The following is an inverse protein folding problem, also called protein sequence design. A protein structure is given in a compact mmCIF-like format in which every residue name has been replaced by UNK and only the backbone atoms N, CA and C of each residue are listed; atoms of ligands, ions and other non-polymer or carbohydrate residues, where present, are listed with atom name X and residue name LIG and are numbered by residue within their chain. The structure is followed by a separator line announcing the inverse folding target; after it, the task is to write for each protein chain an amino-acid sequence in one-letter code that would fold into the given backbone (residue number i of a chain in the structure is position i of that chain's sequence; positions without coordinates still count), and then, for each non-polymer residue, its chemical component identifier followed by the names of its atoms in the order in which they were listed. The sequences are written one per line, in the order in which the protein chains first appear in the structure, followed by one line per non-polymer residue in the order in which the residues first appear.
data_IF_038995296159
#
_entry.id   IF_038995296159
#
_cell.length_a   1.000
_cell.length_b   1.000
_cell.length_c   1.000
_cell.angle_alpha   90.00
_cell.angle_beta   90.00
_cell.angle_gamma   90.00
#
_symmetry.space_group_name_H-M   'P 1'
#
loop_
_entity.id
_entity.type
_entity.pdbx_description
1 polymer ?
#
# COMPACT_ATOMS: atom_id res chain seq x y z
N UNK A 1 -28.08 -42.49 -13.68
CA UNK A 1 -27.49 -41.73 -13.80
C UNK A 1 -25.88 -42.22 -13.49
N UNK A 2 -25.02 -42.65 -14.68
CA UNK A 2 -23.55 -43.01 -14.80
C UNK A 2 -22.86 -41.33 -14.77
N UNK A 3 -22.41 -40.59 -14.17
CA UNK A 3 -21.75 -39.62 -14.32
C UNK A 3 -20.14 -40.17 -14.48
N UNK A 4 -19.49 -40.01 -15.49
CA UNK A 4 -18.12 -40.39 -15.66
C UNK A 4 -17.19 -39.62 -15.42
N UNK A 5 -17.09 -38.63 -13.91
CA UNK A 5 -16.44 -38.45 -13.60
C UNK A 5 -15.32 -38.34 -13.29
N UNK A 6 -14.49 -37.41 -14.45
CA UNK A 6 -12.93 -37.64 -15.39
C UNK A 6 -12.37 -36.80 -13.99
N UNK A 7 -11.95 -37.82 -13.29
CA UNK A 7 -10.59 -37.32 -12.31
C UNK A 7 -9.86 -36.47 -12.67
N UNK A 8 -8.82 -36.08 -12.05
CA UNK A 8 -7.01 -35.65 -12.49
C UNK A 8 -6.61 -37.04 -12.86
N UNK A 9 -5.59 -36.91 -13.99
CA UNK A 9 -5.01 -37.99 -14.14
C UNK A 9 -4.01 -38.36 -13.32
N UNK A 10 -3.10 -39.20 -13.29
CA UNK A 10 -2.05 -39.84 -12.37
C UNK A 10 -0.93 -38.99 -12.83
N UNK A 11 -0.41 -38.70 -14.95
CA UNK A 11 0.26 -38.25 -14.70
C UNK A 11 0.06 -36.62 -14.71
N UNK A 12 -1.21 -35.78 -14.25
CA UNK A 12 -0.90 -34.44 -13.67
C UNK A 12 -0.42 -34.66 -12.21
N UNK A 13 -0.83 -35.59 -11.68
CA UNK A 13 -0.40 -35.66 -10.33
C UNK A 13 1.05 -35.97 -10.11
N UNK A 14 1.83 -36.56 -11.04
CA UNK A 14 3.43 -36.65 -11.23
C UNK A 14 4.13 -35.81 -11.85
N UNK A 15 3.67 -34.53 -12.33
CA UNK A 15 3.73 -33.03 -12.87
C UNK A 15 3.54 -32.30 -11.89
N UNK A 16 2.97 -32.09 -10.60
CA UNK A 16 2.16 -31.52 -9.74
C UNK A 16 3.52 -31.52 -8.24
N UNK A 17 3.73 -33.57 -8.27
CA UNK A 17 4.89 -33.63 -7.24
C UNK A 17 6.35 -33.16 -7.64
N UNK A 18 6.11 -32.92 -9.16
CA UNK A 18 7.18 -32.58 -9.63
C UNK A 18 7.92 -31.18 -9.69
N UNK A 19 6.47 -30.00 -9.75
CA UNK A 19 6.66 -28.57 -9.75
C UNK A 19 6.92 -27.93 -11.44
N UNK A 20 6.33 -28.97 -12.28
CA UNK A 20 7.22 -28.81 -13.40
C UNK A 20 5.51 -28.98 -14.44
N UNK A 21 4.16 -28.44 -13.42
CA UNK A 21 3.11 -28.26 -14.46
C UNK A 21 3.46 -26.62 -14.41
N UNK A 22 2.26 -26.43 -15.80
CA UNK A 22 2.36 -24.91 -16.61
C UNK A 22 1.17 -23.94 -15.59
N UNK A 23 0.97 -22.95 -15.90
CA UNK A 23 0.20 -22.14 -15.03
C UNK A 23 -1.26 -22.36 -14.86
N UNK A 24 -1.60 -22.83 -16.15
CA UNK A 24 -2.97 -23.19 -16.62
C UNK A 24 -3.23 -24.97 -16.46
N UNK A 25 -1.86 -25.65 -16.10
CA UNK A 25 -2.14 -27.04 -15.70
C UNK A 25 -3.07 -26.86 -14.20
N UNK A 26 -1.80 -25.69 -13.82
CA UNK A 26 -2.09 -25.84 -12.17
C UNK A 26 -3.56 -25.47 -11.54
N UNK A 27 -3.65 -24.38 -12.61
CA UNK A 27 -5.06 -23.63 -12.58
C UNK A 27 -6.67 -24.98 -12.20
N UNK A 28 -6.32 -25.36 -13.37
CA UNK A 28 -7.28 -26.72 -14.06
C UNK A 28 -7.43 -27.69 -12.55
N UNK A 29 -5.78 -28.13 -12.25
CA UNK A 29 -5.79 -28.64 -11.12
C UNK A 29 -6.94 -28.21 -10.15
N UNK A 30 -6.10 -27.38 -9.15
CA UNK A 30 -7.12 -26.25 -8.34
C UNK A 30 -8.51 -26.41 -8.05
N UNK A 31 -8.93 -25.67 -9.12
CA UNK A 31 -10.14 -25.52 -9.83
C UNK A 31 -10.63 -26.65 -9.35
N UNK A 32 -10.40 -28.09 -10.13
CA UNK A 32 -11.15 -29.41 -10.20
C UNK A 32 -10.94 -30.10 -8.91
N UNK A 33 -10.13 -29.65 -7.89
CA UNK A 33 -9.64 -30.50 -6.97
C UNK A 33 -10.64 -29.65 -5.30
N UNK A 34 -10.91 -28.33 -5.81
CA UNK A 34 -12.29 -27.41 -5.46
C UNK A 34 -13.64 -28.07 -5.31
N UNK A 35 -13.90 -28.67 -6.20
CA UNK A 35 -15.10 -29.56 -6.80
C UNK A 35 -15.36 -30.73 -6.54
N UNK A 36 -14.26 -31.42 -6.95
CA UNK A 36 -14.20 -32.98 -5.98
C UNK A 36 -13.63 -33.87 -5.33
N UNK A 37 -14.06 -34.12 -4.45
CA UNK A 37 -14.00 -34.59 -3.35
C UNK A 37 -12.85 -35.75 -2.81
N UNK A 38 -13.20 -36.69 -4.13
CA UNK A 38 -11.98 -37.90 -4.45
C UNK A 38 -10.66 -36.91 -4.25
N UNK A 39 -10.48 -36.42 -5.47
CA UNK A 39 -9.21 -35.47 -6.15
C UNK A 39 -8.96 -34.58 -5.10
N UNK A 40 -9.55 -33.88 -3.86
CA UNK A 40 -9.03 -33.05 -2.79
C UNK A 40 -8.70 -34.25 -1.88
N UNK A 41 -9.21 -35.30 -1.35
CA UNK A 41 -8.20 -36.71 -0.60
C UNK A 41 -7.42 -36.70 -1.06
N UNK A 42 -7.25 -37.12 -2.24
CA UNK A 42 -5.78 -37.08 -3.09
C UNK A 42 -4.82 -36.49 -2.87
N UNK A 43 -5.08 -34.80 -3.51
CA UNK A 43 -4.53 -33.73 -3.40
C UNK A 43 -3.81 -33.65 -1.46
N UNK A 44 -4.81 -33.90 -0.61
CA UNK A 44 -3.94 -33.94 0.64
C UNK A 44 -3.11 -34.97 1.07
N UNK A 45 -3.29 -36.44 0.47
CA UNK A 45 -1.98 -37.51 0.87
C UNK A 45 -1.12 -36.97 0.00
N UNK A 46 -0.98 -36.32 -1.26
CA UNK A 46 0.56 -36.10 -1.53
C UNK A 46 1.00 -34.94 -0.64
N UNK A 47 0.26 -33.37 -0.69
CA UNK A 47 0.77 -32.86 -0.02
C UNK A 47 1.27 -32.99 1.54
N UNK A 48 0.64 -33.99 2.34
CA UNK A 48 1.18 -34.31 3.74
C UNK A 48 2.30 -35.17 3.60
N UNK A 49 2.16 -36.07 1.89
CA UNK A 49 3.64 -37.42 2.17
C UNK A 49 4.95 -36.43 1.97
N UNK A 50 4.49 -35.10 0.84
CA UNK A 50 5.52 -34.37 0.19
C UNK A 50 6.20 -33.44 1.24
N UNK A 51 5.50 -33.20 2.51
CA UNK A 51 6.03 -32.15 3.74
C UNK A 51 6.24 -33.13 4.88
N UNK A 52 6.54 -34.36 4.95
CA UNK A 52 6.92 -34.79 6.19
C UNK A 52 8.53 -34.76 6.61
N UNK A 53 8.98 -33.32 5.44
CA UNK A 53 10.38 -33.15 6.14
C UNK A 53 10.76 -32.43 6.90
N UNK A 54 11.07 -32.78 8.24
CA UNK A 54 11.44 -31.36 8.95
C UNK A 54 11.71 -30.26 8.45
N UNK A 55 11.46 -29.20 9.13
CA UNK A 55 11.18 -27.43 8.32
C UNK A 55 13.14 -27.40 9.23
N UNK A 56 13.62 -26.71 8.28
CA UNK A 56 15.51 -26.69 8.76
C UNK A 56 15.05 -25.35 9.93
N UNK A 57 16.14 -25.47 10.95
CA UNK A 57 15.58 -24.81 12.18
C UNK A 57 15.68 -23.68 12.10
N UNK A 58 16.91 -22.69 10.42
CA UNK A 58 16.75 -21.55 10.88
C UNK A 58 15.48 -20.74 10.29
N UNK A 59 14.45 -21.64 9.64
CA UNK A 59 13.60 -21.16 8.71
C UNK A 59 12.31 -20.43 9.72
N UNK A 60 12.28 -20.49 11.11
CA UNK A 60 11.50 -19.82 12.12
C UNK A 60 11.81 -18.70 11.99
N UNK A 61 13.34 -18.51 12.15
CA UNK A 61 14.16 -17.07 13.18
C UNK A 61 14.04 -16.81 11.25
N UNK A 62 13.91 -17.03 10.17
CA UNK A 62 13.96 -15.73 9.02
C UNK A 62 12.67 -15.76 8.92
N UNK A 63 11.37 -16.19 8.94
CA UNK A 63 10.40 -15.75 9.08
C UNK A 63 9.44 -14.95 9.67
N UNK A 64 9.98 -15.40 11.01
CA UNK A 64 9.75 -13.59 12.44
C UNK A 64 10.19 -12.88 12.01
N UNK A 65 11.75 -12.77 11.47
CA UNK A 65 12.08 -11.91 11.35
C UNK A 65 11.85 -11.02 9.89
N UNK A 66 11.50 -11.72 9.18
CA UNK A 66 10.85 -10.97 7.65
C UNK A 66 9.23 -10.39 8.11
N UNK A 67 8.59 -11.48 8.73
CA UNK A 67 7.49 -10.88 9.21
C UNK A 67 7.16 -9.51 10.22
N UNK A 68 8.19 -9.02 10.84
CA UNK A 68 8.52 -8.26 11.72
C UNK A 68 9.54 -6.75 11.00
N UNK A 69 9.63 -7.27 9.41
CA UNK A 69 9.98 -6.21 8.45
C UNK A 69 8.96 -4.66 8.55
N UNK A 70 9.42 -3.71 8.28
CA UNK A 70 8.24 -2.75 8.01
C UNK A 70 7.17 -2.79 6.80
N UNK A 71 7.58 -3.04 5.93
CA UNK A 71 6.84 -3.29 4.52
C UNK A 71 5.96 -4.39 4.42
N UNK A 72 5.79 -5.47 5.71
CA UNK A 72 4.73 -6.43 5.90
C UNK A 72 4.00 -5.74 6.89
N UNK A 73 4.43 -5.31 7.84
CA UNK A 73 3.59 -4.67 9.33
C UNK A 73 2.96 -2.83 8.13
N UNK A 74 3.48 -2.51 7.11
CA UNK A 74 2.82 -1.41 6.72
C UNK A 74 1.31 -2.02 6.05
N UNK A 75 1.79 -2.88 5.42
CA UNK A 75 0.74 -3.77 4.12
C UNK A 75 -0.41 -4.24 5.09
N UNK A 76 -0.20 -5.11 6.19
CA UNK A 76 -1.11 -5.44 7.36
C UNK A 76 -1.47 -3.80 7.65
N UNK A 77 -0.84 -3.17 8.55
CA UNK A 77 -1.47 -2.16 8.93
C UNK A 77 -2.68 -1.11 7.86
N UNK A 78 -1.99 -0.87 6.37
CA UNK A 78 -2.89 -0.45 5.50
C UNK A 78 -4.13 -1.18 4.93
N UNK A 79 -4.59 -2.60 4.98
CA UNK A 79 -5.18 -3.39 5.11
C UNK A 79 -6.40 -2.84 6.20
N UNK A 80 -5.82 -2.99 7.51
CA UNK A 80 -6.84 -2.58 8.75
C UNK A 80 -7.01 -1.53 8.95
N UNK A 81 -6.54 -0.34 8.00
CA UNK A 81 -7.07 1.18 8.73
C UNK A 81 -7.94 1.42 6.98
N UNK A 82 -7.46 1.03 6.09
CA UNK A 82 -8.85 0.68 5.19
C UNK A 82 -9.79 1.80 4.81
N UNK A 83 -10.59 0.59 6.09
CA UNK A 83 -12.11 0.66 6.25
C UNK A 83 -12.04 1.81 7.12
N UNK A 84 -11.44 2.49 7.77
CA UNK A 84 -11.48 3.36 8.66
C UNK A 84 -11.13 4.56 8.27
N UNK A 85 -10.30 4.64 7.28
CA UNK A 85 -9.81 5.62 6.02
C UNK A 85 -10.88 6.28 5.52
N UNK A 86 -11.62 5.45 4.47
CA UNK A 86 -13.38 5.91 4.22
C UNK A 86 -14.03 6.96 5.09
N UNK A 87 -14.30 6.34 5.91
CA UNK A 87 -14.88 7.40 7.29
C UNK A 87 -14.27 8.79 7.23
N UNK A 88 -12.99 8.90 7.69
CA UNK A 88 -12.37 9.47 7.97
C UNK A 88 -11.79 10.92 6.38
N UNK A 89 -11.85 10.19 5.11
CA UNK A 89 -11.67 10.83 3.94
C UNK A 89 -13.40 11.70 4.36
N UNK A 90 -14.30 11.03 4.35
CA UNK A 90 -15.40 11.70 4.07
C UNK A 90 -16.09 12.74 5.19
N UNK A 91 -15.75 12.39 6.36
CA UNK A 91 -15.81 13.29 7.46
C UNK A 91 -15.15 14.53 7.12
N UNK A 92 -13.92 14.61 6.46
CA UNK A 92 -12.47 15.22 6.37
C UNK A 92 -13.54 16.23 4.82
N UNK A 93 -14.16 15.69 3.97
CA UNK A 93 -14.35 16.26 2.75
C UNK A 93 -15.79 17.08 3.56
N UNK A 94 -16.63 16.38 3.95
CA UNK A 94 -17.74 17.36 4.47
C UNK A 94 -17.37 18.44 5.48
N UNK A 95 -16.78 18.32 6.40
CA UNK A 95 -16.19 19.26 7.29
C UNK A 95 -15.59 19.93 6.39
N UNK A 96 -14.02 19.85 5.64
CA UNK A 96 -13.85 20.92 4.91
C UNK A 96 -14.71 21.99 3.97
N UNK A 97 -15.59 21.38 3.16
CA UNK A 97 -16.62 22.12 2.51
C UNK A 97 -16.97 23.00 3.56
N UNK A 98 -17.36 22.90 4.66
CA UNK A 98 -18.75 23.63 6.07
C UNK A 98 -17.11 25.01 6.32
N UNK A 99 -16.20 24.62 6.81
CA UNK A 99 -15.11 25.30 7.14
C UNK A 99 -14.96 26.49 6.16
N UNK A 100 -14.90 25.81 4.75
CA UNK A 100 -14.26 26.72 3.77
C UNK A 100 -15.73 27.82 3.17
N UNK A 101 -16.76 27.16 3.16
CA UNK A 101 -17.99 27.69 3.54
C UNK A 101 -18.08 29.10 4.29
N UNK A 102 -17.71 28.73 5.88
CA UNK A 102 -17.57 29.60 6.89
C UNK A 102 -16.37 30.64 6.75
N UNK A 103 -15.27 30.10 5.82
CA UNK A 103 -14.07 31.23 5.57
C UNK A 103 -14.36 32.06 4.80
N UNK A 104 -15.30 31.41 3.77
CA UNK A 104 -15.55 32.54 2.79
C UNK A 104 -16.77 33.38 3.12
N UNK A 105 -17.64 33.50 3.94
CA UNK A 105 -18.79 34.18 4.10
C UNK A 105 -17.99 34.86 5.46
N UNK A 106 -16.95 34.36 6.35
CA UNK A 106 -16.07 35.40 7.25
C UNK A 106 -15.55 36.71 7.07
N UNK A 107 -14.63 35.56 5.42
CA UNK A 107 -14.33 36.94 4.53
C UNK A 107 -14.80 38.09 3.87
N UNK A 108 -15.92 37.47 3.15
CA UNK A 108 -16.97 38.22 2.79
C UNK A 108 -17.45 39.39 3.46
N UNK A 109 -18.19 39.10 4.95
CA UNK A 109 -18.42 39.70 5.97
C UNK A 109 -17.62 40.85 5.94
N UNK A 110 -16.02 40.48 6.41
CA UNK A 110 -15.40 41.61 6.92
C UNK A 110 -15.11 42.51 5.54
N UNK A 111 -14.84 41.91 4.18
CA UNK A 111 -15.44 43.08 3.58
C UNK A 111 -16.46 44.01 3.44
N UNK A 112 -17.63 43.72 4.12
CA UNK A 112 -18.97 44.79 3.68
C UNK A 112 -18.80 45.78 4.91
N UNK A 113 -18.08 45.67 5.67
CA UNK A 113 -18.01 47.31 5.83
C UNK A 113 -16.78 48.39 5.58
N UNK A 114 -16.24 47.70 4.38
CA UNK A 114 -16.17 48.46 2.79
C UNK A 114 -16.61 48.18 1.25
N UNK A 115 -17.80 48.70 1.35
CA UNK A 115 -18.14 48.14 -0.04
C UNK A 115 -17.46 48.23 -1.21
N UNK A 116 -17.05 46.56 -1.69
CA UNK A 116 -15.95 46.54 -2.63
C UNK A 116 -17.00 45.91 -3.69
N UNK A 117 -17.28 46.38 -4.84
CA UNK A 117 -17.88 45.88 -6.09
C UNK A 117 -17.53 44.24 -6.51
N UNK A 118 -18.92 43.44 -6.70
CA UNK A 118 -18.95 42.29 -7.11
C UNK A 118 -18.39 42.32 -8.40
N UNK A 119 -17.32 41.99 -8.59
CA UNK A 119 -16.91 41.55 -10.20
C UNK A 119 -16.99 40.46 -10.39
N UNK A 120 -17.14 40.20 -11.61
CA UNK A 120 -17.45 38.99 -12.39
C UNK A 120 -16.43 38.03 -12.60
N UNK A 121 -16.65 36.58 -12.28
CA UNK A 121 -16.16 35.65 -12.23
C UNK A 121 -15.07 35.63 -13.92
N UNK A 122 -14.19 36.46 -14.32
CA UNK A 122 -13.24 36.36 -14.97
C UNK A 122 -12.10 35.74 -14.93
N UNK A 123 -11.77 34.59 -15.60
CA UNK A 123 -10.94 33.92 -15.74
C UNK A 123 -9.87 34.60 -16.96
N UNK A 124 -8.83 34.94 -15.87
CA UNK A 124 -7.76 35.79 -16.59
C UNK A 124 -6.48 36.00 -16.00
N UNK A 125 -5.67 34.99 -16.82
CA UNK A 125 -4.72 34.81 -16.52
C UNK A 125 -3.42 35.79 -15.98
N UNK A 126 -3.20 36.03 -14.67
CA UNK A 126 -2.16 36.55 -13.80
C UNK A 126 -1.56 36.02 -12.91
N UNK A 127 -0.87 35.20 -12.87
CA UNK A 127 -0.08 34.69 -11.68
C UNK A 127 1.11 35.79 -10.83
N UNK A 128 0.58 36.43 -10.45
CA UNK A 128 1.90 36.33 -9.37
C UNK A 128 2.13 35.25 -8.16
N UNK A 129 3.20 34.28 -9.01
CA UNK A 129 4.08 33.45 -8.53
C UNK A 129 3.82 32.76 -7.10
N UNK A 130 2.94 31.94 -7.20
CA UNK A 130 3.73 30.60 -6.16
C UNK A 130 4.59 30.08 -6.49
N UNK A 131 5.51 30.11 -7.51
CA UNK A 131 6.69 29.58 -8.12
C UNK A 131 7.84 30.75 -6.96
N UNK A 132 7.58 31.66 -6.46
CA UNK A 132 8.50 32.36 -5.92
C UNK A 132 8.30 32.20 -4.28
N UNK A 133 7.25 31.91 -3.75
CA UNK A 133 6.68 31.48 -2.42
C UNK A 133 7.12 30.23 -2.47
N UNK A 134 7.52 29.22 -3.12
CA UNK A 134 8.44 27.44 -2.97
C UNK A 134 9.63 28.14 -3.67
N UNK A 135 10.22 28.75 -4.09
CA UNK A 135 11.36 29.25 -4.45
C UNK A 135 12.15 29.53 -2.90
N UNK A 136 11.52 30.61 -2.51
CA UNK A 136 11.83 31.05 -0.84
C UNK A 136 12.06 30.09 -0.06
N UNK A 137 10.82 29.22 0.04
CA UNK A 137 11.01 28.17 1.26
C UNK A 137 12.07 27.25 0.87
N UNK A 138 12.43 26.74 -0.70
CA UNK A 138 13.16 25.89 -0.76
C UNK A 138 14.75 26.26 -0.66
N UNK A 139 15.05 27.49 -0.78
CA UNK A 139 16.37 28.26 -0.52
C UNK A 139 16.63 28.10 1.56
N UNK A 140 15.64 28.24 1.84
CA UNK A 140 15.80 27.87 3.78
C UNK A 140 15.68 26.63 3.66
N UNK A 141 15.24 25.58 3.47
CA UNK A 141 15.08 24.28 3.31
C UNK A 141 16.32 23.81 2.98
N UNK A 142 17.09 23.98 2.32
CA UNK A 142 18.58 23.73 1.99
C UNK A 142 19.44 24.04 2.45
N UNK A 143 19.53 25.57 3.15
CA UNK A 143 20.02 26.11 4.35
C UNK A 143 20.20 25.06 5.09
N UNK A 144 19.49 25.08 5.75
CA UNK A 144 19.19 23.58 6.84
C UNK A 144 19.53 22.04 7.15
N UNK A 145 19.58 22.06 5.81
CA UNK A 145 20.32 21.01 5.38
C UNK A 145 21.61 20.70 4.86
N UNK A 146 22.01 22.13 4.73
CA UNK A 146 23.75 22.25 4.45
C UNK A 146 24.45 22.11 5.99
N UNK A 147 23.65 23.31 6.55
CA UNK A 147 24.06 23.17 8.30
C UNK A 147 24.03 22.14 9.13
N UNK A 148 23.05 21.13 9.01
CA UNK A 148 22.95 19.91 9.24
C UNK A 148 24.36 19.04 8.83
N UNK A 149 24.27 18.85 7.49
CA UNK A 149 25.74 17.98 6.60
C UNK A 149 26.94 18.38 7.46
N UNK A 150 27.28 19.92 7.74
CA UNK A 150 28.27 20.18 8.34
C UNK A 150 28.40 19.99 9.55
N UNK A 151 27.54 19.93 10.39
CA UNK A 151 27.89 19.34 11.54
C UNK A 151 28.10 18.11 11.89
N UNK A 152 27.02 17.16 10.89
CA UNK A 152 27.78 15.78 11.36
C UNK A 152 29.12 14.94 10.60
N UNK A 153 29.21 15.94 9.64
CA UNK A 153 30.85 16.13 9.35
C UNK A 153 31.70 16.68 9.99
N UNK A 154 31.54 17.84 11.11
CA UNK A 154 32.42 17.72 11.86
C UNK A 154 32.47 16.89 13.53
N UNK A 155 31.60 16.06 13.54
CA UNK A 155 31.13 15.44 14.46
C UNK A 155 32.14 14.03 14.12
N UNK A 156 31.87 13.97 12.62
CA UNK A 156 32.85 12.78 12.20
C UNK A 156 34.01 12.93 12.13
N UNK A 157 34.67 14.05 12.05
CA UNK A 157 36.17 14.46 11.72
C UNK A 157 36.85 14.29 13.27
N UNK A 158 35.88 15.17 14.35
CA UNK A 158 36.59 14.62 15.79
C UNK A 158 36.18 13.59 16.35
N UNK A 159 35.55 12.24 15.90
CA UNK A 159 35.51 10.83 16.07
C UNK A 159 36.66 10.12 15.65
N UNK A 160 37.66 10.65 14.51
CA UNK A 160 38.82 10.34 14.40
C UNK A 160 40.24 10.66 14.67
N UNK A 161 39.92 11.08 15.63
CA UNK A 161 41.63 11.52 16.47
C UNK A 161 41.47 11.26 18.28
#
# INVERSE_FOLDING_TARGET
MTEEHTHISDEMWKKYAQGTLSTKEEEKLYTHVGCCTYCAERFANIVETDFFAEPPSYLYDEIVERSRKVDVQAAATVRKTSKKMKLLFYSLKVGFAVAASIFLLTMTTTLEQNPLEFSEVQQQENKPSITKKINDNSYKFTGYLQDATNRLLEFKIKEDK
#
